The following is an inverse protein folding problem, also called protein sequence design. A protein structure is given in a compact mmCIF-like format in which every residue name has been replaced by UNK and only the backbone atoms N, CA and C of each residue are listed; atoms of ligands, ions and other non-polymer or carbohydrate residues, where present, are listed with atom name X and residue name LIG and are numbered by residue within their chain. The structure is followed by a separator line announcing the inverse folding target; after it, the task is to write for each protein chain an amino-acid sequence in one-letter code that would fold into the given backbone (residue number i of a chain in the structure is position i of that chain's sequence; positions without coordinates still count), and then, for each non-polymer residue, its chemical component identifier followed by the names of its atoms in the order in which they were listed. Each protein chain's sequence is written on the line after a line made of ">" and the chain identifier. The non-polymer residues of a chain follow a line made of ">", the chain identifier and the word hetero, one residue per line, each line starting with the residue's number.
data_IF_884238519063
#
_entry.id   IF_884238519063
#
_cell.length_a   1.000
_cell.length_b   1.000
_cell.length_c   1.000
_cell.angle_alpha   90.00
_cell.angle_beta   90.00
_cell.angle_gamma   90.00
#
_symmetry.space_group_name_H-M   'P 1'
#
loop_
_entity.id
_entity.type
_entity.pdbx_description
1 polymer ?
#
# COMPACT_ATOMS: atom_id res chain seq x y z
N UNK A 1 8.83 9.31 -13.04
CA UNK A 1 7.90 9.94 -14.20
C UNK A 1 6.45 9.59 -12.99
N UNK A 2 5.67 10.04 -11.93
CA UNK A 2 4.55 9.47 -11.62
C UNK A 2 3.32 9.68 -12.98
N UNK A 3 2.82 8.13 -12.55
CA UNK A 3 2.02 7.53 -13.24
C UNK A 3 0.05 8.53 -13.47
N UNK A 4 -0.60 8.53 -14.30
CA UNK A 4 -1.79 8.87 -13.77
C UNK A 4 -2.74 8.58 -13.21
N UNK A 5 -2.48 7.27 -12.89
CA UNK A 5 -2.92 6.65 -12.13
C UNK A 5 -2.48 6.58 -10.38
N UNK A 6 -1.30 6.99 -10.16
CA UNK A 6 -0.75 7.26 -8.89
C UNK A 6 -1.81 8.67 -8.99
N UNK A 7 -1.51 9.77 -9.73
CA UNK A 7 -2.16 11.11 -9.22
C UNK A 7 -3.83 11.10 -8.91
N UNK A 8 -4.09 10.17 -10.49
CA UNK A 8 -6.06 9.86 -9.26
C UNK A 8 -6.13 9.29 -7.62
N UNK A 9 -5.38 7.92 -7.57
CA UNK A 9 -4.84 7.66 -6.17
C UNK A 9 -4.71 8.69 -5.15
N UNK A 10 -3.73 9.43 -5.50
CA UNK A 10 -3.58 10.50 -4.64
C UNK A 10 -4.56 11.52 -4.23
N UNK A 11 -5.38 11.57 -5.60
CA UNK A 11 -6.62 12.76 -5.73
C UNK A 11 -7.46 12.17 -4.84
N UNK A 12 -7.36 10.83 -4.52
CA UNK A 12 -8.56 10.56 -3.63
C UNK A 12 -8.84 9.59 -2.35
N UNK A 13 -7.53 10.41 -1.97
CA UNK A 13 -7.21 10.60 -0.52
C UNK A 13 -8.24 11.97 -0.12
N UNK A 14 -8.45 12.77 -0.38
CA UNK A 14 -9.67 13.60 -0.38
C UNK A 14 -11.06 13.50 0.09
N UNK A 15 -11.27 12.06 -0.50
CA UNK A 15 -12.80 11.67 -0.63
C UNK A 15 -13.07 10.54 0.97
N UNK A 16 -14.15 10.44 1.02
CA UNK A 16 -14.82 10.06 1.93
C UNK A 16 -14.73 7.96 2.49
N UNK A 17 -14.59 8.06 1.18
CA UNK A 17 -14.31 6.30 1.07
C UNK A 17 -13.27 6.15 -0.15
N UNK A 18 -13.18 5.01 -0.03
CA UNK A 18 -11.76 4.20 -1.09
C UNK A 18 -12.75 4.08 -1.93
N UNK A 19 -12.02 4.13 -3.47
CA UNK A 19 -12.39 3.28 -4.45
C UNK A 19 -12.81 2.06 -4.29
N UNK A 20 -13.97 1.21 -4.98
CA UNK A 20 -14.31 -0.27 -4.90
C UNK A 20 -13.22 -0.54 -5.84
N UNK A 21 -12.64 -0.61 -6.64
CA UNK A 21 -11.74 -1.46 -7.55
C UNK A 21 -10.85 -1.19 -6.95
N UNK A 22 -10.43 -0.70 -5.80
CA UNK A 22 -8.70 -0.74 -5.11
C UNK A 22 -8.40 -2.21 -4.34
N UNK A 23 -7.82 -2.32 -4.95
CA UNK A 23 -7.11 -3.53 -3.71
C UNK A 23 -6.93 -3.66 -2.19
N UNK A 24 -6.79 -4.71 -1.55
CA UNK A 24 -6.94 -4.42 -0.08
C UNK A 24 -5.46 -4.04 0.60
N UNK A 25 -4.41 -3.74 -0.02
CA UNK A 25 -3.43 -3.35 0.16
C UNK A 25 -3.46 -1.85 -0.32
N UNK A 26 -3.83 -1.24 -1.54
CA UNK A 26 -4.27 0.20 -1.80
C UNK A 26 -5.46 0.94 -0.77
N UNK A 27 -6.16 -0.22 -0.58
CA UNK A 27 -6.95 0.63 0.70
C UNK A 27 -6.45 0.80 1.75
N UNK A 28 -5.76 -0.13 2.13
CA UNK A 28 -4.60 -0.13 3.62
C UNK A 28 -4.04 1.04 3.09
N UNK A 29 -3.15 1.46 2.14
CA UNK A 29 -2.35 2.89 1.73
C UNK A 29 -2.88 3.68 1.72
N UNK A 30 -4.72 4.27 1.07
CA UNK A 30 -5.22 5.40 1.16
C UNK A 30 -5.96 5.96 2.83
N UNK A 31 -6.10 4.61 3.11
CA UNK A 31 -6.09 4.93 4.74
C UNK A 31 -4.64 5.53 5.48
N UNK A 32 -3.91 5.23 4.67
CA UNK A 32 -2.71 5.51 5.78
C UNK A 32 -2.47 7.01 5.09
N UNK A 33 -2.78 7.27 3.98
CA UNK A 33 -2.28 8.79 3.34
C UNK A 33 -3.01 9.69 4.21
N UNK A 34 -4.48 9.06 4.26
CA UNK A 34 -4.97 10.08 5.07
C UNK A 34 -5.09 10.26 6.68
N UNK A 35 -3.92 9.64 6.97
CA UNK A 35 -3.67 10.02 8.37
C UNK A 35 -4.54 8.47 9.42
N UNK A 36 -5.48 7.53 8.86
CA UNK A 36 -6.19 6.98 9.57
C UNK A 36 -5.15 5.70 9.59
N UNK A 37 -3.93 5.35 10.09
CA UNK A 37 -2.86 4.24 10.18
C UNK A 37 -4.10 2.90 11.11
N UNK A 38 -4.67 3.43 12.02
CA UNK A 38 -5.54 2.04 12.63
C UNK A 38 -6.39 1.70 11.65
N UNK A 39 -6.81 2.52 10.33
CA UNK A 39 -7.45 1.99 10.00
C UNK A 39 -7.16 1.09 8.85
N UNK A 40 -5.73 1.49 8.13
CA UNK A 40 -4.59 1.28 7.02
C UNK A 40 -4.14 -0.72 7.78
N UNK A 41 -4.24 -0.60 8.79
CA UNK A 41 -3.97 -1.52 10.15
C UNK A 41 -4.85 -2.65 9.89
N UNK A 42 -5.96 -2.32 10.05
CA UNK A 42 -7.32 -3.19 10.06
C UNK A 42 -7.78 -3.69 8.80
N UNK A 43 -6.85 -3.39 7.58
CA UNK A 43 -7.61 -3.34 6.18
C UNK A 43 -6.50 -4.41 5.85
N UNK A 44 -5.53 -4.02 5.36
CA UNK A 44 -4.20 -5.14 5.26
C UNK A 44 -4.63 -6.53 6.05
N UNK A 45 -4.63 -6.58 7.69
CA UNK A 45 -5.09 -7.96 8.12
C UNK A 45 -5.89 -8.26 8.09
N UNK A 46 -6.78 -8.18 7.19
CA UNK A 46 -8.14 -9.04 6.54
C UNK A 46 -7.80 -9.61 5.22
N UNK A 47 -6.47 -9.44 4.86
CA UNK A 47 -5.70 -10.52 3.68
C UNK A 47 -4.29 -10.89 3.94
N UNK A 48 -3.81 -12.04 3.31
CA UNK A 48 -3.00 -12.81 3.60
C UNK A 48 -1.46 -12.78 2.34
N UNK A 49 -2.53 -11.41 0.88
CA UNK A 49 -1.63 -11.49 -0.16
C UNK A 49 -0.17 -11.05 0.36
N UNK A 50 0.42 -11.21 -1.14
CA UNK A 50 1.52 -10.95 -0.88
C UNK A 50 1.93 -9.23 -0.58
N UNK A 51 0.72 -8.76 -1.50
CA UNK A 51 0.93 -7.07 -1.22
C UNK A 51 0.26 -6.30 0.05
N UNK A 52 -0.56 -7.17 0.46
CA UNK A 52 -0.98 -6.71 1.95
C UNK A 52 -0.17 -6.93 3.14
N UNK A 53 0.66 -8.04 2.91
CA UNK A 53 2.00 -8.41 3.95
C UNK A 53 3.30 -7.03 3.88
N UNK A 54 3.21 -6.55 2.27
CA UNK A 54 3.76 -5.36 2.06
C UNK A 54 3.50 -4.27 3.00
N UNK A 55 2.38 -3.57 2.47
CA UNK A 55 2.15 -3.06 3.04
C UNK A 55 2.18 -2.97 4.78
N UNK A 56 1.62 -4.16 4.99
CA UNK A 56 1.85 -4.33 6.84
C UNK A 56 3.20 -4.10 7.53
N UNK A 57 3.88 -4.61 6.68
CA UNK A 57 5.36 -3.79 6.83
C UNK A 57 6.02 -2.52 6.77
N UNK A 58 5.24 -1.78 5.80
CA UNK A 58 5.40 -0.34 5.83
C UNK A 58 4.95 0.02 7.00
N UNK A 59 3.61 -0.12 7.76
CA UNK A 59 2.50 0.55 8.63
C UNK A 59 3.38 -0.05 10.05
N UNK A 60 4.27 -1.01 9.76
CA UNK A 60 5.41 -1.36 11.28
C UNK A 60 6.57 -0.61 10.84
N UNK A 61 7.01 -0.30 10.15
CA UNK A 61 8.47 0.74 9.54
C UNK A 61 7.97 2.09 10.62
N UNK A 62 6.66 2.31 10.01
CA UNK A 62 5.69 4.00 10.36
C UNK A 62 5.64 4.07 11.89
N UNK A 63 4.99 3.07 12.23
CA UNK A 63 5.10 3.01 13.92
C UNK A 63 6.46 3.01 14.69
N UNK A 64 7.20 2.48 13.74
CA UNK A 64 8.72 1.83 14.41
C UNK A 64 9.56 0.87 15.44
N UNK A 65 8.03 0.32 14.95
CA UNK A 65 7.98 -1.71 15.15
C UNK A 65 9.04 -2.22 13.92
N UNK A 66 10.59 -1.89 14.01
CA UNK A 66 10.98 -2.53 13.06
C UNK A 66 11.13 -4.15 12.95
N UNK A 67 11.23 -4.67 14.37
CA UNK A 67 10.91 -6.27 14.06
C UNK A 67 10.12 -6.66 13.47
N UNK A 68 8.95 -6.29 13.45
CA UNK A 68 7.99 -6.73 13.05
C UNK A 68 7.75 -6.19 11.43
N UNK A 69 8.17 -4.74 11.20
CA UNK A 69 8.27 -4.60 10.15
C UNK A 69 9.21 -5.65 9.52
N UNK A 70 10.46 -6.27 9.72
CA UNK A 70 11.56 -6.76 9.53
C UNK A 70 11.03 -8.21 8.96
N UNK A 71 9.67 -8.65 10.10
CA UNK A 71 8.78 -10.18 10.05
C UNK A 71 8.06 -9.88 8.09
N UNK A 72 7.45 -9.10 8.10
CA UNK A 72 6.46 -8.73 7.06
C UNK A 72 6.86 -8.56 5.97
N UNK A 73 8.65 -7.59 5.52
CA UNK A 73 9.30 -7.88 4.81
C UNK A 73 9.60 -8.85 4.34
N UNK A 74 9.97 -10.29 5.12
CA UNK A 74 10.64 -10.78 4.51
C UNK A 74 9.34 -11.93 4.05
N UNK A 75 8.02 -11.82 4.64
CA UNK A 75 6.77 -12.22 4.08
C UNK A 75 6.47 -12.39 2.92
N UNK A 76 6.69 -11.30 2.71
CA UNK A 76 6.13 -10.19 1.00
C UNK A 76 7.51 -10.87 0.33
N UNK A 77 8.81 -11.33 0.56
CA UNK A 77 10.23 -11.55 -0.49
C UNK A 77 10.52 -9.67 -0.82
N UNK A 78 10.30 -8.98 0.51
CA UNK A 78 10.69 -7.04 -0.17
C UNK A 78 11.88 -7.15 0.78
N UNK A 79 13.20 -6.67 0.10
CA UNK A 79 13.57 -5.66 1.22
C UNK A 79 13.20 -4.83 1.73
N UNK A 80 13.83 -4.45 3.42
CA UNK A 80 13.52 -3.36 3.71
C UNK A 80 14.05 -2.12 2.99
N UNK A 81 13.01 -0.88 2.70
CA UNK A 81 12.80 0.23 1.94
C UNK A 81 14.27 1.28 3.37
N UNK A 82 15.30 1.77 2.30
CA UNK A 82 16.25 2.85 2.93
C UNK A 82 16.06 3.84 2.67
N UNK A 83 15.13 4.78 2.01
CA UNK A 83 14.74 6.24 1.67
C UNK A 83 13.72 6.41 3.03
N UNK A 84 12.96 7.37 2.70
CA UNK A 84 12.21 8.30 3.63
C UNK A 84 10.96 7.41 3.68
N UNK A 85 9.90 7.37 4.42
CA UNK A 85 8.71 6.62 4.65
C UNK A 85 7.31 7.36 3.14
N UNK A 86 7.64 8.61 3.33
CA UNK A 86 6.88 9.34 1.72
C UNK A 86 7.22 8.41 0.60
N UNK A 87 8.71 8.01 0.61
CA UNK A 87 9.28 7.56 -0.69
C UNK A 87 8.56 6.15 -0.91
N UNK A 88 8.91 5.70 0.26
CA UNK A 88 8.36 3.95 0.29
C UNK A 88 6.89 4.04 -0.19
N UNK A 89 5.95 4.76 0.87
CA UNK A 89 4.31 4.97 0.14
C UNK A 89 4.40 5.40 -0.91
N UNK A 90 4.75 5.95 -1.56
CA UNK A 90 4.55 6.38 -3.20
C UNK A 90 5.18 5.47 -3.93
N UNK A 91 6.46 4.59 -3.91
CA UNK A 91 6.31 3.28 -4.17
C UNK A 91 5.54 2.26 -4.40
N UNK A 92 4.98 1.84 -2.92
CA UNK A 92 4.37 1.06 -2.85
C UNK A 92 2.80 1.05 -3.66
N UNK A 93 2.51 2.34 -4.02
CA UNK A 93 1.14 2.38 -4.45
C UNK A 93 1.40 2.67 -5.69
N UNK A 94 2.48 2.92 -6.31
CA UNK A 94 2.67 2.79 -7.71
C UNK A 94 2.56 1.63 -7.84
N UNK A 95 3.96 0.80 -7.71
CA UNK A 95 3.92 -0.58 -7.96
C UNK A 95 2.75 -1.32 -8.03
N UNK A 96 1.68 -1.13 -6.93
CA UNK A 96 0.44 -2.07 -6.85
C UNK A 96 -0.73 -1.76 -8.16
N UNK A 97 -0.93 -0.22 -7.82
CA UNK A 97 -1.54 0.18 -9.23
C UNK A 97 -0.92 -0.53 -10.36
N UNK A 98 0.15 -0.51 -10.75
CA UNK A 98 0.94 -0.85 -12.33
C UNK A 98 0.53 -2.30 -12.41
N UNK A 99 0.16 -3.13 -11.29
CA UNK A 99 0.11 -4.60 -11.55
C UNK A 99 -1.43 -4.54 -12.06
N UNK A 100 -2.37 -3.96 -10.55
CA UNK A 100 -3.84 -3.85 -11.15
C UNK A 100 -4.23 -3.83 -12.29
N UNK A 101 -3.56 -2.73 -13.23
CA UNK A 101 -3.98 -2.27 -14.56
C UNK A 101 -3.46 -3.27 -15.65
N UNK A 102 -1.96 -4.05 -15.52
CA UNK A 102 -2.27 -5.32 -15.49
C UNK A 102 -3.06 -6.68 -15.74
N UNK A 103 -3.87 -7.19 -14.56
CA UNK A 103 -4.76 -7.59 -14.36
C UNK A 103 -5.40 -7.41 -14.91
N UNK A 104 -6.42 -5.93 -15.30
CA UNK A 104 -7.53 -5.53 -15.75
C UNK A 104 -7.47 -5.80 -17.40
N UNK A 105 -5.85 -5.52 -18.24
CA UNK A 105 -5.75 -5.09 -19.20
C UNK A 105 -5.48 -6.87 -19.84
N UNK A 106 -5.64 -8.05 -19.01
CA UNK A 106 -5.36 -9.58 -19.17
C UNK A 106 -7.07 -10.13 -19.55
N UNK A 107 -7.89 -9.30 -18.81
CA UNK A 107 -8.96 -10.02 -19.02
C UNK A 107 -10.35 -9.00 -20.26
N UNK A 108 -9.66 -8.42 -20.89
CA UNK A 108 -10.66 -8.39 -22.27
C UNK A 108 -10.26 -8.58 -23.43
#
# INVERSE_FOLDING_TARGET
>A
MTTPEFERFQASLGDTTPSADLSRALVGLWYDGRGDWEAAHREVQKGDGTDEAWVHAYLHRKEGDLANASYWYRRCDHAQFSGSLDEEWCQIATLLLARTNDDQAAEQ
#
